data_IF_928219912354
#
_entry.id   IF_928219912354
#
_cell.length_a   1.000
_cell.length_b   1.000
_cell.length_c   1.000
_cell.angle_alpha   90.00
_cell.angle_beta   90.00
_cell.angle_gamma   90.00
#
_symmetry.space_group_name_H-M   'P 1'
#
loop_
_entity.id
_entity.type
_entity.pdbx_description
1 polymer ?
#
# COMPACT_ATOMS: atom_id res chain seq x y z
N UNK A 1 -22.62 -18.69 22.72
CA UNK A 1 -21.90 -18.46 22.65
C UNK A 1 -22.02 -18.04 20.85
N UNK A 2 -20.97 -17.31 20.48
CA UNK A 2 -21.83 -16.34 19.00
C UNK A 2 -21.59 -16.87 17.75
N UNK A 3 -21.06 -18.34 17.70
CA UNK A 3 -21.02 -18.66 16.20
C UNK A 3 -20.24 -18.22 15.57
N UNK A 4 -19.26 -17.12 15.99
CA UNK A 4 -18.35 -16.55 15.19
C UNK A 4 -16.97 -17.16 14.57
N UNK A 5 -16.42 -18.86 15.25
CA UNK A 5 -15.95 -19.28 14.25
C UNK A 5 -16.47 -20.14 13.68
N UNK A 6 -16.05 -20.12 12.07
CA UNK A 6 -16.47 -20.77 11.20
C UNK A 6 -15.73 -22.20 10.76
N UNK A 7 -15.83 -23.12 11.59
CA UNK A 7 -15.44 -24.25 11.31
C UNK A 7 -15.24 -24.38 10.02
N UNK A 8 -16.11 -24.45 9.38
CA UNK A 8 -16.12 -25.14 7.53
C UNK A 8 -15.01 -24.55 6.91
N UNK A 9 -14.89 -22.82 7.33
CA UNK A 9 -13.83 -22.14 6.40
C UNK A 9 -12.74 -22.65 7.70
N UNK A 10 -12.47 -23.31 8.68
CA UNK A 10 -11.27 -23.44 9.20
C UNK A 10 -10.38 -24.96 8.60
N UNK A 11 -11.63 -25.55 8.54
CA UNK A 11 -11.28 -27.16 8.17
C UNK A 11 -11.15 -26.97 6.42
N UNK A 12 -11.74 -26.17 5.28
CA UNK A 12 -11.19 -25.65 4.64
C UNK A 12 -9.88 -24.94 4.36
N UNK A 13 -9.26 -23.97 5.10
CA UNK A 13 -8.02 -23.58 5.44
C UNK A 13 -7.25 -24.64 5.52
N UNK A 14 -7.33 -25.74 6.26
CA UNK A 14 -6.36 -26.55 7.04
C UNK A 14 -6.00 -27.63 5.40
N UNK A 15 -7.63 -28.26 4.41
CA UNK A 15 -6.84 -28.78 3.61
C UNK A 15 -6.22 -28.10 2.63
N UNK A 16 -6.44 -26.60 2.22
CA UNK A 16 -5.65 -25.60 0.86
C UNK A 16 -4.30 -25.85 1.59
N UNK A 17 -3.93 -25.98 2.97
CA UNK A 17 -2.72 -25.54 3.31
C UNK A 17 -1.33 -26.94 2.33
N UNK A 18 -2.37 -27.82 1.98
CA UNK A 18 -1.37 -28.80 1.58
C UNK A 18 -1.22 -28.37 0.21
N UNK A 19 -2.19 -27.42 -0.69
CA UNK A 19 -2.20 -27.60 -2.17
C UNK A 19 -1.07 -26.45 -2.23
N UNK A 20 -0.82 -26.88 -3.91
CA UNK A 20 0.24 -25.57 -4.10
C UNK A 20 -0.50 -24.68 -5.60
N UNK A 21 -0.08 -23.48 -5.06
CA UNK A 21 -0.36 -22.64 -5.92
C UNK A 21 -0.22 -22.26 -7.27
N UNK A 22 -0.70 -21.67 -8.23
CA UNK A 22 0.01 -21.40 -9.11
C UNK A 22 0.47 -20.36 -9.32
N UNK A 23 0.19 -19.06 -8.05
CA UNK A 23 0.74 -17.79 -7.81
C UNK A 23 1.64 -17.79 -6.77
N UNK A 24 2.26 -18.88 -6.78
CA UNK A 24 3.15 -18.85 -4.93
C UNK A 24 4.76 -17.89 -5.69
N UNK A 25 4.95 -17.86 -7.29
CA UNK A 25 6.03 -17.08 -7.69
C UNK A 25 5.85 -15.37 -7.78
N UNK A 26 4.41 -15.07 -7.46
CA UNK A 26 4.02 -13.60 -7.23
C UNK A 26 3.83 -13.55 -5.88
N UNK A 27 3.24 -14.51 -5.21
CA UNK A 27 3.37 -14.01 -4.17
C UNK A 27 4.66 -14.13 -3.16
N UNK A 28 5.62 -14.56 -3.08
CA UNK A 28 6.60 -14.79 -2.76
C UNK A 28 7.54 -13.27 -3.06
N UNK A 29 7.45 -12.58 -3.70
CA UNK A 29 7.87 -11.30 -3.85
C UNK A 29 6.81 -10.34 -3.76
N UNK A 30 5.75 -10.36 -3.36
CA UNK A 30 4.69 -9.85 -2.42
C UNK A 30 5.37 -9.30 -0.73
N UNK A 31 5.54 -10.72 -0.38
CA UNK A 31 5.59 -10.79 1.06
C UNK A 31 6.98 -10.10 1.57
N UNK A 32 7.72 -9.95 0.76
CA UNK A 32 9.40 -8.97 1.19
C UNK A 32 8.85 -7.39 1.05
N UNK A 33 7.83 -7.13 0.52
CA UNK A 33 7.39 -5.59 0.37
C UNK A 33 5.94 -5.33 1.07
N UNK A 34 5.86 -6.51 1.92
CA UNK A 34 4.43 -6.14 2.64
C UNK A 34 4.79 -5.63 3.79
N UNK A 35 4.28 -4.47 4.87
CA UNK A 35 5.05 -4.25 5.50
C UNK A 35 6.19 -4.09 6.14
N UNK A 36 7.13 -3.94 5.22
CA UNK A 36 8.59 -4.34 5.73
C UNK A 36 9.17 -3.32 6.79
N UNK A 37 8.41 -2.39 7.19
CA UNK A 37 9.00 -1.34 9.16
C UNK A 37 8.11 -2.23 9.74
N UNK A 38 7.49 -2.89 9.77
CA UNK A 38 6.54 -4.06 10.94
C UNK A 38 7.61 -4.75 11.45
N UNK A 39 8.04 -5.21 12.69
CA UNK A 39 8.79 -6.54 13.50
C UNK A 39 8.44 -7.82 12.87
N UNK A 40 7.04 -8.25 13.39
CA UNK A 40 6.03 -8.97 12.34
C UNK A 40 6.77 -10.17 11.36
N UNK A 41 7.05 -8.67 9.97
CA UNK A 41 7.22 -9.57 8.71
C UNK A 41 8.61 -9.03 7.94
N UNK A 42 9.47 -8.33 9.09
CA UNK A 42 10.44 -7.70 8.60
C UNK A 42 11.90 -8.78 8.14
N UNK A 43 12.06 -10.01 8.73
CA UNK A 43 12.70 -11.19 8.49
C UNK A 43 12.22 -11.57 7.36
N UNK A 44 12.84 -12.13 6.22
CA UNK A 44 12.78 -12.78 5.15
C UNK A 44 12.74 -14.20 5.79
N UNK A 45 11.34 -14.71 5.22
CA UNK A 45 11.04 -16.13 5.45
C UNK A 45 10.63 -16.67 6.92
N UNK A 46 10.68 -14.83 7.98
CA UNK A 46 10.41 -14.97 9.38
C UNK A 46 8.88 -16.14 8.91
N UNK A 47 8.59 -15.61 10.62
CA UNK A 47 7.25 -16.56 10.99
C UNK A 47 6.03 -15.66 10.22
N UNK A 48 6.27 -14.26 10.55
CA UNK A 48 4.78 -13.54 9.78
C UNK A 48 4.88 -13.09 8.62
N UNK A 49 6.24 -13.64 7.60
CA UNK A 49 6.15 -13.71 6.30
C UNK A 49 5.67 -15.22 5.73
N UNK A 50 6.09 -16.48 6.42
CA UNK A 50 5.48 -17.85 6.25
C UNK A 50 3.63 -17.42 6.48
N UNK A 51 3.15 -16.85 7.63
CA UNK A 51 2.08 -17.23 7.55
C UNK A 51 1.12 -15.94 6.49
N UNK A 52 1.75 -14.96 6.46
CA UNK A 52 1.13 -13.93 5.32
C UNK A 52 0.96 -15.11 3.85
N UNK A 53 2.59 -15.33 3.29
CA UNK A 53 2.35 -16.53 2.06
C UNK A 53 1.32 -18.10 2.22
N UNK A 54 1.34 -18.31 3.50
CA UNK A 54 0.39 -19.63 3.56
C UNK A 54 -1.25 -18.68 3.79
N UNK A 55 -1.90 -17.39 4.66
CA UNK A 55 -2.84 -17.18 4.29
C UNK A 55 -3.48 -17.18 2.64
N UNK A 56 -2.36 -16.15 1.89
CA UNK A 56 -2.66 -16.10 0.45
C UNK A 56 -2.76 -16.85 -0.46
N UNK A 57 -1.58 -17.96 -0.70
CA UNK A 57 -1.63 -18.98 -1.03
C UNK A 57 -2.92 -19.85 -1.24
N UNK A 58 -3.31 -20.18 -0.45
CA UNK A 58 -4.98 -20.63 0.41
C UNK A 58 -6.02 -19.82 -0.41
N UNK A 59 -6.33 -18.58 -0.03
CA UNK A 59 -6.40 -17.84 -0.76
C UNK A 59 -6.86 -17.69 -2.00
N UNK A 60 -5.85 -17.81 -2.64
CA UNK A 60 -6.15 -18.20 -4.38
C UNK A 60 -6.60 -19.05 -4.84
N UNK A 61 -6.46 -20.30 -3.59
CA UNK A 61 -7.07 -21.38 -4.13
C UNK A 61 -8.34 -21.79 -3.95
N UNK A 62 -8.92 -21.24 -3.19
CA UNK A 62 -10.18 -20.83 -2.27
C UNK A 62 -11.20 -20.25 -3.33
N UNK A 63 -10.69 -19.17 -3.78
CA UNK A 63 -11.38 -18.39 -4.97
C UNK A 63 -10.44 -18.34 -6.28
N UNK A 64 -10.46 -19.38 -7.29
CA UNK A 64 -9.32 -19.36 -8.49
C UNK A 64 -10.15 -18.53 -9.58
N UNK A 65 -11.11 -17.72 -9.44
CA UNK A 65 -11.71 -16.74 -10.13
C UNK A 65 -10.98 -15.39 -9.82
N UNK A 66 -10.69 -14.80 -8.58
CA UNK A 66 -9.80 -13.95 -8.48
C UNK A 66 -8.00 -14.29 -8.09
N UNK A 67 -7.59 -15.68 -7.72
CA UNK A 67 -6.60 -16.38 -7.63
C UNK A 67 -5.61 -15.29 -6.79
N UNK A 68 -4.79 -14.95 -7.23
CA UNK A 68 -3.96 -13.92 -6.10
C UNK A 68 -3.97 -12.22 -6.90
N UNK A 69 -4.61 -11.66 -6.23
CA UNK A 69 -4.59 -10.32 -7.08
C UNK A 69 -3.41 -9.66 -5.93
N UNK A 70 -2.67 -8.49 -6.62
CA UNK A 70 -1.38 -8.05 -6.40
C UNK A 70 -1.87 -7.27 -5.02
N UNK A 71 -1.28 -7.05 -3.99
CA UNK A 71 -2.00 -6.21 -2.58
C UNK A 71 -2.66 -6.83 -1.35
N UNK A 72 -3.26 -8.01 -2.14
CA UNK A 72 -4.08 -8.69 -1.08
C UNK A 72 -3.27 -8.79 0.13
N UNK A 73 -1.71 -9.07 0.22
CA UNK A 73 -1.23 -9.21 1.63
C UNK A 73 -1.18 -7.51 1.74
N UNK A 74 -1.49 -6.46 1.91
CA UNK A 74 -1.56 -5.29 2.71
C UNK A 74 -3.20 -5.46 3.16
N UNK A 75 -3.97 -6.57 3.12
CA UNK A 75 -5.46 -6.73 3.56
C UNK A 75 -5.05 -7.55 4.28
N UNK A 76 -4.18 -8.53 4.24
CA UNK A 76 -4.36 -9.48 5.02
C UNK A 76 -3.17 -9.31 6.65
N UNK A 77 -2.08 -8.54 6.27
CA UNK A 77 -1.21 -8.57 6.80
C UNK A 77 -1.74 -7.35 8.28
N UNK A 78 -2.53 -6.31 8.39
CA UNK A 78 -3.16 -6.16 9.61
C UNK A 78 -3.97 -6.97 10.15
N UNK A 79 -4.42 -7.80 9.92
CA UNK A 79 -5.44 -9.29 10.50
C UNK A 79 -4.50 -9.87 10.99
N UNK A 80 -3.16 -10.38 10.30
CA UNK A 80 -2.38 -11.05 11.25
C UNK A 80 -1.53 -10.45 12.34
N UNK A 81 -1.60 -9.09 12.43
CA UNK A 81 -0.66 -8.35 13.71
C UNK A 81 -2.00 -8.72 14.97
N UNK A 82 -2.99 -9.21 15.09
CA UNK A 82 -4.20 -9.31 15.56
C UNK A 82 -4.63 -10.77 16.22
N UNK A 83 -4.43 -11.72 14.73
CA UNK A 83 -4.57 -13.06 14.74
C UNK A 83 -3.62 -14.10 14.23
N UNK A 84 -4.09 -15.46 14.43
CA UNK A 84 -3.62 -16.46 13.68
C UNK A 84 -3.68 -16.38 12.35
N UNK A 85 -2.70 -16.92 10.95
CA UNK A 85 -3.56 -17.61 9.98
C UNK A 85 -4.92 -17.70 9.42
N UNK A 86 -5.18 -18.99 10.26
CA UNK A 86 -6.66 -19.46 10.09
C UNK A 86 -7.14 -18.74 10.17
N UNK A 87 -7.40 -17.72 11.49
CA UNK A 87 -8.63 -17.00 11.55
C UNK A 87 -8.26 -15.43 10.49
N UNK A 88 -7.23 -15.32 10.09
CA UNK A 88 -7.01 -14.21 8.88
C UNK A 88 -7.35 -14.39 7.76
N UNK A 89 -7.37 -15.78 7.28
CA UNK A 89 -8.02 -16.13 6.20
C UNK A 89 -9.40 -16.34 6.46
N UNK A 90 -10.06 -17.14 7.24
CA UNK A 90 -11.38 -16.93 7.63
C UNK A 90 -11.93 -15.52 7.41
N UNK A 91 -11.46 -14.53 7.71
CA UNK A 91 -12.08 -13.07 7.85
C UNK A 91 -11.47 -12.41 6.18
N UNK A 92 -10.96 -12.48 5.87
CA UNK A 92 -10.25 -12.49 4.43
C UNK A 92 -11.40 -13.16 3.62
N UNK A 93 -11.60 -14.09 3.51
CA UNK A 93 -13.40 -14.91 3.02
C UNK A 93 -14.05 -13.86 3.02
N UNK A 94 -14.30 -13.90 4.57
CA UNK A 94 -15.65 -13.26 4.39
C UNK A 94 -15.56 -11.84 3.98
N UNK A 95 -14.58 -10.90 4.16
CA UNK A 95 -14.57 -9.27 3.52
C UNK A 95 -14.44 -9.48 1.73
N UNK A 96 -14.23 -10.72 1.30
CA UNK A 96 -14.56 -10.92 0.17
C UNK A 96 -16.62 -11.36 -0.49
N UNK A 97 -16.57 -12.12 0.59
CA UNK A 97 -17.84 -12.39 0.23
C UNK A 97 -19.44 -11.77 1.12
N UNK A 98 -19.00 -11.66 1.98
CA UNK A 98 -19.93 -10.71 2.69
C UNK A 98 -19.70 -9.04 3.26
N UNK A 99 -18.88 -8.74 2.27
CA UNK A 99 -18.57 -6.89 2.44
C UNK A 99 -18.52 -6.32 1.23
N UNK A 100 -18.84 -7.36 -0.10
CA UNK A 100 -19.27 -6.55 -1.29
C UNK A 100 -17.60 -5.82 -2.03
N UNK A 101 -16.60 -7.21 -1.62
CA UNK A 101 -15.40 -6.50 -2.34
C UNK A 101 -14.73 -7.33 -3.01
N UNK A 102 -15.66 -8.65 -3.00
CA UNK A 102 -14.69 -9.02 -4.18
C UNK A 102 -14.91 -9.20 -5.37
N UNK A 103 -16.04 -8.23 -6.26
CA UNK A 103 -16.14 -7.44 -7.56
C UNK A 103 -14.99 -6.91 -7.78
N UNK A 104 -13.89 -6.10 -6.68
CA UNK A 104 -12.91 -5.38 -6.83
C UNK A 104 -11.72 -5.57 -7.28
N UNK A 105 -11.64 -7.21 -6.85
CA UNK A 105 -10.45 -8.32 -6.69
C UNK A 105 -10.46 -8.86 -7.90
N UNK A 106 -11.23 -9.33 -8.78
CA UNK A 106 -11.68 -10.11 -9.70
C UNK A 106 -10.80 -9.32 -11.22
N UNK A 107 -10.44 -10.17 -12.25
CA UNK A 107 -9.58 -9.60 -12.93
C UNK A 107 -10.13 -8.59 -13.99
N UNK A 108 -11.09 -8.64 -13.80
CA UNK A 108 -11.87 -7.41 -14.63
C UNK A 108 -12.08 -5.91 -13.91
N UNK A 109 -11.65 -5.98 -12.61
CA UNK A 109 -11.68 -4.73 -11.83
C UNK A 109 -13.27 -3.83 -11.91
N UNK A 110 -14.56 -4.96 -12.25
CA UNK A 110 -15.38 -4.37 -12.14
C UNK A 110 -16.08 -3.53 -11.44
N UNK A 111 -16.12 -4.02 -10.16
CA UNK A 111 -16.47 -3.16 -8.61
C UNK A 111 -15.50 -2.18 -8.29
N UNK A 112 -14.02 -1.99 -8.37
CA UNK A 112 -13.56 -1.12 -8.93
C UNK A 112 -13.70 0.01 -9.43
N UNK A 113 -14.30 -0.48 -10.70
CA UNK A 113 -14.23 0.82 -11.75
C UNK A 113 -15.79 1.78 -11.26
N UNK A 114 -16.65 0.89 -10.38
CA UNK A 114 -17.81 1.36 -9.41
C UNK A 114 -17.55 2.29 -8.27
N UNK A 115 -16.51 2.02 -7.29
CA UNK A 115 -16.09 2.55 -6.24
C UNK A 115 -14.96 4.05 -6.82
N UNK A 116 -14.34 3.81 -8.00
CA UNK A 116 -13.83 4.90 -8.45
C UNK A 116 -14.87 6.23 -9.11
N UNK A 117 -15.84 5.44 -9.67
CA UNK A 117 -16.99 6.32 -10.35
C UNK A 117 -17.84 7.06 -9.01
N UNK A 118 -17.78 6.22 -8.52
CA UNK A 118 -18.75 6.50 -6.46
C UNK A 118 -17.95 8.07 -5.53
N UNK A 119 -16.56 7.51 -5.79
CA UNK A 119 -15.97 8.31 -5.25
C UNK A 119 -15.63 10.10 -5.77
N UNK A 120 -15.62 9.75 -7.41
CA UNK A 120 -15.84 10.97 -8.32
C UNK A 120 -16.85 12.04 -8.33
N UNK A 121 -17.82 11.26 -8.01
CA UNK A 121 -19.32 11.68 -7.87
C UNK A 121 -19.37 12.08 -6.22
N UNK A 122 -19.00 11.78 -5.30
CA UNK A 122 -19.19 11.88 -4.13
C UNK A 122 -18.07 13.30 -3.51
N UNK A 123 -16.86 13.15 -4.06
CA UNK A 123 -16.05 14.46 -4.40
C UNK A 123 -16.72 15.94 -5.03
N UNK A 124 -17.12 15.70 -6.00
CA UNK A 124 -17.54 16.71 -7.12
C UNK A 124 -19.12 17.39 -6.33
N UNK A 125 -19.62 16.26 -5.22
CA UNK A 125 -20.91 16.66 -4.05
C UNK A 125 -20.19 17.51 -2.95
N UNK A 126 -18.97 17.08 -2.39
CA UNK A 126 -18.84 17.46 -1.26
C UNK A 126 -17.99 18.83 -0.93
N UNK A 127 -17.09 18.39 -2.58
CA UNK A 127 -15.97 19.09 -2.25
C UNK A 127 -15.26 20.20 -3.81
N UNK A 128 -16.69 20.31 -3.96
CA UNK A 128 -16.99 21.24 -5.56
C UNK A 128 -15.69 21.60 -6.55
N UNK A 129 -14.63 22.41 -4.97
CA UNK A 129 -14.03 23.32 -5.57
C UNK A 129 -12.51 22.65 -5.85
N UNK A 130 -12.25 21.39 -5.11
CA UNK A 130 -11.05 20.75 -4.90
C UNK A 130 -11.26 19.61 -6.38
N UNK A 131 -12.75 19.31 -6.86
CA UNK A 131 -12.92 18.46 -7.49
C UNK A 131 -12.67 19.21 -8.84
N UNK A 132 -12.75 20.46 -8.40
CA UNK A 132 -13.10 21.63 -9.88
C UNK A 132 -11.39 21.63 -10.53
N UNK A 133 -10.61 21.58 -9.21
CA UNK A 133 -9.17 21.66 -9.40
C UNK A 133 -8.83 20.58 -9.84
N UNK A 134 -8.90 19.05 -9.18
CA UNK A 134 -8.13 18.00 -9.86
C UNK A 134 -8.76 17.86 -11.42
N UNK A 135 -10.07 18.18 -11.82
CA UNK A 135 -10.33 18.63 -13.54
C UNK A 135 -9.62 19.14 -14.33
N UNK A 136 -9.09 20.44 -13.36
CA UNK A 136 -8.14 21.37 -14.23
C UNK A 136 -6.81 21.00 -14.77
N UNK A 137 -6.57 20.08 -14.17
CA UNK A 137 -5.39 19.39 -13.71
C UNK A 137 -5.22 17.98 -14.52
N UNK A 138 -6.33 17.46 -15.08
CA UNK A 138 -6.81 16.54 -15.63
C UNK A 138 -6.15 15.03 -14.92
N UNK A 139 -6.75 15.05 -13.31
CA UNK A 139 -6.28 14.05 -12.65
C UNK A 139 -7.63 13.45 -12.32
N UNK A 140 -7.74 12.12 -12.98
CA UNK A 140 -8.77 11.23 -12.81
C UNK A 140 -8.77 10.54 -11.65
N UNK A 141 -9.72 9.97 -10.93
CA UNK A 141 -10.03 9.47 -9.49
C UNK A 141 -9.60 8.26 -9.58
N UNK A 142 -8.24 7.95 -10.13
CA UNK A 142 -7.55 6.09 -10.65
C UNK A 142 -6.59 6.22 -9.48
N UNK A 143 -6.36 6.99 -8.90
CA UNK A 143 -5.36 7.29 -7.36
C UNK A 143 -6.27 6.09 -6.25
N UNK A 144 -7.89 6.23 -6.12
CA UNK A 144 -8.53 5.21 -5.18
C UNK A 144 -7.98 3.99 -5.54
N UNK A 145 -7.73 3.94 -6.80
CA UNK A 145 -7.32 2.13 -6.80
C UNK A 145 -6.29 1.75 -5.69
N UNK A 146 -5.64 2.24 -5.37
CA UNK A 146 -4.44 2.28 -4.28
C UNK A 146 -5.27 1.77 -2.91
N UNK A 147 -6.00 3.29 -2.78
CA UNK A 147 -6.75 3.65 -1.85
C UNK A 147 -7.76 1.98 -1.37
N UNK A 148 -8.16 2.02 -1.98
CA UNK A 148 -9.28 0.79 -2.03
C UNK A 148 -8.93 -0.85 -1.72
N UNK A 149 -7.40 -0.82 -3.09
CA UNK A 149 -7.57 -2.46 -3.28
C UNK A 149 -6.10 -2.86 -1.87
N UNK A 150 -5.87 -1.22 -0.85
CA UNK A 150 -5.09 -1.90 0.03
C UNK A 150 -5.80 -1.40 1.43
N UNK A 151 -6.86 -1.30 1.49
CA UNK A 151 -7.28 -0.57 2.75
C UNK A 151 -6.64 0.74 3.18
N UNK A 152 -6.43 1.47 1.99
CA UNK A 152 -5.41 2.57 2.56
C UNK A 152 -3.79 2.07 3.53
N UNK A 153 -3.53 0.98 3.44
CA UNK A 153 -2.35 0.32 4.30
C UNK A 153 -1.45 0.29 3.61
N UNK A 154 -1.23 0.70 2.42
CA UNK A 154 -0.13 1.53 2.02
C UNK A 154 0.74 2.51 2.27
N UNK A 155 0.16 3.61 3.00
CA UNK A 155 0.33 4.95 3.19
C UNK A 155 -0.25 5.14 4.74
N UNK A 156 -1.02 4.65 5.28
CA UNK A 156 -1.73 4.47 6.23
C UNK A 156 -0.94 4.17 7.67
N UNK A 157 -0.96 5.21 8.32
CA UNK A 157 -0.07 4.27 10.12
C UNK A 157 -0.63 3.57 10.39
N UNK A 158 -0.23 2.55 11.07
CA UNK A 158 -0.57 1.43 11.67
C UNK A 158 -1.96 1.72 12.39
N UNK A 159 -1.58 2.72 14.02
CA UNK A 159 -2.60 2.98 14.70
C UNK A 159 -4.27 3.83 13.98
N UNK A 160 -3.83 4.68 13.09
CA UNK A 160 -5.20 4.93 12.42
C UNK A 160 -5.63 4.02 11.83
N UNK A 161 -5.02 2.94 10.38
CA UNK A 161 -5.52 1.84 10.04
C UNK A 161 -6.06 0.89 10.68
N UNK A 162 -5.67 0.40 11.89
CA UNK A 162 -6.43 -0.56 12.85
C UNK A 162 -7.79 -0.12 13.04
N UNK A 163 -8.03 1.42 13.12
CA UNK A 163 -9.57 1.72 13.32
C UNK A 163 -10.34 1.95 12.35
N UNK A 164 -9.61 2.09 10.82
CA UNK A 164 -10.19 1.99 9.74
C UNK A 164 -10.95 0.44 9.97
N UNK A 165 -10.14 -0.45 10.53
CA UNK A 165 -10.69 -2.09 10.26
C UNK A 165 -11.92 -2.23 11.17
N UNK A 166 -11.60 -1.65 12.54
CA UNK A 166 -12.95 -1.78 13.29
C UNK A 166 -13.90 -1.37 12.90
N UNK A 167 -14.13 -0.14 12.07
CA UNK A 167 -15.19 0.59 11.32
C UNK A 167 -15.90 -0.02 9.87
N UNK A 168 -14.57 -1.02 9.60
CA UNK A 168 -15.09 -1.52 8.52
C UNK A 168 -16.33 -3.06 8.80
N UNK A 169 -15.53 -3.21 10.18
CA UNK A 169 -16.28 -4.64 11.05
C UNK A 169 -17.72 -4.19 11.31
N UNK A 170 -17.60 -3.02 11.94
CA UNK A 170 -18.95 -2.67 12.10
C UNK A 170 -19.67 -1.88 11.70
N UNK A 171 -19.60 -1.56 10.54
CA UNK A 171 -20.37 -0.33 9.84
C UNK A 171 -20.49 -0.70 7.79
N UNK A 172 -19.80 -1.75 7.72
CA UNK A 172 -19.32 -2.01 6.03
C UNK A 172 -18.12 -1.21 5.51
N UNK A 173 -17.54 -2.06 4.89
CA UNK A 173 -16.78 -1.98 4.10
C UNK A 173 -16.97 -1.05 2.81
N UNK A 174 -17.39 -0.72 2.11
CA UNK A 174 -17.68 0.14 0.63
C UNK A 174 -18.08 1.73 1.48
N UNK A 175 -18.90 1.74 2.39
CA UNK A 175 -19.11 2.97 3.02
C UNK A 175 -18.05 3.48 4.33
N UNK A 176 -17.51 2.31 4.69
CA UNK A 176 -16.30 2.81 5.61
C UNK A 176 -15.22 3.63 4.63
N UNK A 177 -14.35 2.93 3.33
CA UNK A 177 -13.74 3.00 2.58
C UNK A 177 -14.10 4.69 1.89
N UNK A 178 -15.01 4.65 1.67
CA UNK A 178 -16.10 6.18 0.94
C UNK A 178 -15.73 7.19 1.84
N UNK A 179 -15.54 7.02 3.01
CA UNK A 179 -15.92 8.35 4.28
C UNK A 179 -14.85 8.32 4.76
N UNK A 180 -13.73 7.46 4.56
CA UNK A 180 -12.25 8.00 4.66
C UNK A 180 -11.35 8.46 3.38
N UNK A 181 -11.96 8.25 2.31
CA UNK A 181 -11.31 8.73 1.51
C UNK A 181 -11.77 9.75 1.04
N UNK A 182 -13.10 10.40 1.66
CA UNK A 182 -13.74 11.94 1.69
C UNK A 182 -13.24 12.57 3.07
N UNK A 183 -12.65 12.19 3.97
CA UNK A 183 -12.45 12.59 5.01
C UNK A 183 -10.86 13.61 4.89
N UNK A 184 -10.01 12.33 4.12
CA UNK A 184 -8.91 12.85 3.97
C UNK A 184 -8.74 14.03 3.09
N UNK A 185 -9.72 13.72 1.71
CA UNK A 185 -9.50 14.75 0.95
C UNK A 185 -9.71 16.09 1.44
N UNK A 186 -10.88 16.32 2.43
CA UNK A 186 -11.35 17.33 2.82
C UNK A 186 -10.13 18.49 3.73
N UNK A 187 -9.34 17.05 4.53
CA UNK A 187 -8.29 17.81 5.38
C UNK A 187 -7.71 18.40 4.75
N UNK A 188 -6.78 17.60 3.16
CA UNK A 188 -6.05 18.31 2.33
C UNK A 188 -6.43 19.26 1.26
N UNK A 189 -7.30 19.70 1.53
CA UNK A 189 -8.09 20.57 0.47
C UNK A 189 -7.37 21.61 0.18
N UNK A 190 -7.16 22.54 0.89
CA UNK A 190 -5.86 23.62 0.92
C UNK A 190 -4.45 23.21 0.71
N UNK A 191 -4.11 22.11 0.93
CA UNK A 191 -2.87 21.14 0.14
C UNK A 191 -2.94 20.93 -1.36
N UNK A 192 -4.16 20.62 -1.39
CA UNK A 192 -3.67 19.43 -2.88
C UNK A 192 -4.17 21.33 -3.58
N UNK A 193 -5.02 21.92 -3.51
CA UNK A 193 -5.60 23.25 -4.20
C UNK A 193 -4.44 23.90 -4.50
N UNK A 194 -2.80 24.05 -3.21
CA UNK A 194 -1.93 24.80 -3.28
C UNK A 194 -0.99 24.25 -4.47
N UNK A 195 -1.15 23.15 -5.06
CA UNK A 195 -0.38 22.11 -6.05
C UNK A 195 -0.59 22.90 -7.33
N UNK A 196 0.03 22.68 -8.21
CA UNK A 196 -0.10 23.43 -9.51
C UNK A 196 -0.29 22.36 -10.68
N UNK A 197 0.79 21.30 -10.15
CA UNK A 197 1.41 20.42 -11.50
C UNK A 197 0.51 19.09 -10.89
N UNK A 198 0.29 18.21 -11.92
CA UNK A 198 -0.35 16.91 -12.28
C UNK A 198 0.32 15.96 -11.38
N UNK A 199 1.82 16.09 -11.18
CA UNK A 199 3.15 15.26 -10.02
C UNK A 199 3.01 15.59 -8.62
N UNK A 200 2.19 17.34 -8.92
CA UNK A 200 2.55 16.96 -6.84
C UNK A 200 1.20 16.50 -6.39
N UNK A 201 0.33 16.83 -6.96
CA UNK A 201 -1.09 16.24 -6.35
C UNK A 201 -0.72 14.70 -6.15
N UNK A 202 -0.52 13.61 -7.08
CA UNK A 202 -0.71 12.36 -7.32
C UNK A 202 0.85 12.07 -6.42
N UNK A 203 1.87 12.55 -6.00
CA UNK A 203 2.81 12.68 -5.21
C UNK A 203 1.74 12.31 -3.67
N UNK A 204 1.68 13.60 -3.55
CA UNK A 204 0.57 13.81 -2.33
C UNK A 204 -0.12 13.00 -2.12
N UNK A 205 -0.97 12.40 -2.67
CA UNK A 205 -2.51 11.65 -2.76
C UNK A 205 -1.47 10.02 -2.52
N UNK A 206 -0.64 9.69 -2.83
CA UNK A 206 -0.12 8.66 -2.90
C UNK A 206 1.22 8.49 -1.74
N UNK A 207 1.08 9.51 -1.12
CA UNK A 207 2.48 9.45 -0.04
C UNK A 207 1.83 9.58 1.25
N UNK A 208 2.72 9.08 2.53
CA UNK A 208 2.38 9.08 3.46
C UNK A 208 2.50 10.14 4.23
N UNK A 209 2.53 11.83 3.55
CA UNK A 209 2.40 12.72 4.15
C UNK A 209 1.07 13.90 3.71
N UNK A 210 -0.25 12.48 3.05
CA UNK A 210 -1.29 12.49 3.28
C UNK A 210 -2.23 12.56 4.85
N UNK A 211 -1.65 11.75 5.39
CA UNK A 211 -2.25 11.38 6.78
C UNK A 211 -1.49 12.78 7.98
N UNK A 212 -0.59 13.26 7.49
CA UNK A 212 0.64 14.49 8.30
C UNK A 212 -1.14 15.27 8.34
N UNK A 213 -2.05 15.55 8.10
CA UNK A 213 -3.07 16.26 8.81
C UNK A 213 -3.99 15.72 9.66
N UNK A 214 -3.72 14.74 10.20
CA UNK A 214 -4.24 14.01 11.74
C UNK A 214 -3.48 14.07 12.73
N UNK A 215 -2.02 14.01 12.45
CA UNK A 215 -0.81 13.97 13.37
C UNK A 215 -0.56 12.96 14.26
N UNK A 216 -1.27 12.00 13.87
CA UNK A 216 -1.45 10.42 14.38
C UNK A 216 -2.45 10.11 15.26
N UNK A 217 -2.78 11.05 15.41
CA UNK A 217 -3.96 11.03 16.34
C UNK A 217 -5.51 10.57 15.39
N UNK A 218 -5.42 8.93 15.79
CA UNK A 218 -6.81 7.92 15.69
C UNK A 218 -7.97 8.39 16.19
N UNK A 219 -8.38 9.34 17.18
CA UNK A 219 -9.31 9.26 17.41
C UNK A 219 -9.93 10.68 16.96
N UNK A 220 -9.48 11.42 16.82
CA UNK A 220 -9.16 12.84 15.77
C UNK A 220 -9.55 12.39 14.14
N UNK A 221 -9.07 11.14 13.85
CA UNK A 221 -9.26 10.69 12.41
C UNK A 221 -10.60 10.07 12.41
N UNK A 222 -10.93 9.20 13.80
CA UNK A 222 -12.01 8.34 13.70
C UNK A 222 -13.41 9.18 13.83
N UNK A 223 -13.53 9.97 14.85
CA UNK A 223 -14.14 11.31 14.68
C UNK A 223 -14.34 11.88 13.36
N UNK A 224 -13.98 12.13 12.34
CA UNK A 224 -13.53 12.84 11.40
C UNK A 224 -14.72 11.88 10.20
N UNK A 225 -14.27 10.64 9.84
CA UNK A 225 -15.08 9.67 8.88
C UNK A 225 -16.02 9.23 9.25
N UNK A 226 -16.25 9.07 10.66
CA UNK A 226 -17.55 8.46 11.38
C UNK A 226 -18.90 9.86 11.31
N UNK A 227 -18.04 11.08 11.46
CA UNK A 227 -19.09 12.23 10.84
C UNK A 227 -19.66 11.88 9.89
N UNK A 228 -19.46 11.32 8.67
CA UNK A 228 -19.76 11.77 7.57
C UNK A 228 -20.85 10.20 7.56
N UNK A 229 -21.12 9.28 8.59
CA UNK A 229 -22.12 7.66 8.36
C UNK A 229 -23.54 8.57 7.73
N UNK A 230 -23.87 9.57 8.33
CA UNK A 230 -25.38 9.79 7.64
C UNK A 230 -25.32 10.82 6.39
N UNK A 231 -24.22 10.86 5.83
CA UNK A 231 -24.04 11.64 4.53
C UNK A 231 -23.79 10.59 3.61
N UNK A 232 -22.65 9.47 3.60
CA UNK A 232 -22.15 8.67 2.78
C UNK A 232 -23.05 7.14 3.25
N UNK A 233 -24.34 7.16 3.31
CA UNK A 233 -25.28 5.58 3.07
C UNK A 233 -25.09 4.63 1.93
N UNK A 234 -24.88 3.69 2.47
CA UNK A 234 -25.51 2.68 1.71
C UNK A 234 -26.43 2.75 0.52
N UNK A 235 -27.89 3.28 0.91
CA UNK A 235 -28.66 3.70 -0.07
C UNK A 235 -28.00 4.99 -1.42
N UNK A 236 -27.03 5.77 -1.04
CA UNK A 236 -26.61 6.84 -1.67
C UNK A 236 -25.77 5.65 -2.38
N UNK A 237 -24.39 4.78 -1.90
CA UNK A 237 -23.91 4.23 -2.86
C UNK A 237 -24.66 3.51 -4.04
N UNK A 238 -25.74 2.75 -3.50
CA UNK A 238 -26.49 1.98 -4.12
C UNK A 238 -26.99 2.85 -5.49
N UNK A 239 -27.25 4.12 -4.87
CA UNK A 239 -28.04 5.12 -6.05
C UNK A 239 -27.05 5.27 -7.39
N UNK A 240 -25.76 5.79 -6.60
CA UNK A 240 -24.49 6.29 -7.80
C UNK A 240 -24.04 4.95 -8.81
N UNK A 241 -24.27 3.39 -7.99
CA UNK A 241 -24.14 2.47 -8.74
C UNK A 241 -25.14 2.29 -9.70
N UNK A 242 -26.28 2.25 -9.69
CA UNK A 242 -27.10 2.19 -10.62
C UNK A 242 -26.85 3.52 -11.30
N UNK A 243 -26.59 4.51 -10.98
CA UNK A 243 -26.00 5.51 -12.28
C UNK A 243 -24.91 5.57 -12.81
N UNK A 244 -24.27 4.49 -12.35
CA UNK A 244 -23.18 4.61 -13.37
C UNK A 244 -23.30 3.27 -14.55
N UNK A 245 -23.68 1.96 -14.04
CA UNK A 245 -24.31 0.67 -14.49
C UNK A 245 -25.42 1.66 -16.07
N UNK A 246 -26.62 2.65 -15.89
CA UNK A 246 -27.17 3.01 -16.83
C UNK A 246 -26.32 3.90 -18.07
N UNK A 247 -25.20 4.69 -17.47
CA UNK A 247 -23.88 5.16 -18.33
C UNK A 247 -23.04 4.46 -19.67
N UNK A 248 -23.00 3.13 -18.63
CA UNK A 248 -22.26 1.88 -19.49
C UNK A 248 -23.61 1.55 -20.29
N UNK A 249 -24.39 1.16 -19.98
CA UNK A 249 -26.03 0.54 -20.91
C UNK A 249 -26.07 1.90 -22.46
N UNK A 250 -25.89 2.86 -21.70
CA UNK A 250 -26.11 3.75 -22.76
C UNK A 250 -25.05 4.63 -23.88
N UNK A 251 -24.17 3.36 -24.09
CA UNK A 251 -23.19 3.35 -25.00
C UNK A 251 -22.06 4.63 -24.66
N UNK A 252 -22.03 4.97 -24.03
CA UNK A 252 -21.43 6.25 -23.58
C UNK A 252 -20.41 5.46 -22.32
N UNK A 253 -19.60 4.03 -23.13
CA UNK A 253 -18.93 3.36 -22.34
C UNK A 253 -17.67 5.03 -22.52
N UNK A 254 -17.32 5.26 -20.91
CA UNK A 254 -16.65 5.96 -21.11
C UNK A 254 -15.21 5.13 -21.12
N UNK A 255 -14.35 6.04 -22.63
CA UNK A 255 -13.17 5.74 -22.60
C UNK A 255 -11.98 5.43 -21.79
N UNK A 256 -11.92 5.21 -20.63
CA UNK A 256 -11.51 5.63 -19.54
C UNK A 256 -11.63 3.74 -18.48
N UNK A 257 -12.23 2.33 -19.13
CA UNK A 257 -11.65 1.37 -18.87
C UNK A 257 -10.76 1.00 -18.67
N UNK A 258 -10.31 1.59 -20.52
CA UNK A 258 -8.35 1.23 -20.35
C UNK A 258 -7.60 1.54 -19.60
N UNK A 259 -7.98 3.00 -19.58
CA UNK A 259 -6.95 3.97 -17.94
C UNK A 259 -7.18 3.19 -16.77
N UNK A 260 -8.33 2.81 -16.00
CA UNK A 260 -8.28 2.03 -14.80
C UNK A 260 -7.72 0.88 -14.73
N UNK A 261 -8.15 -0.30 -15.43
CA UNK A 261 -6.97 -1.49 -15.33
C UNK A 261 -5.74 -1.34 -16.09
N UNK A 262 -6.02 0.25 -16.66
CA UNK A 262 -4.24 0.27 -16.68
C UNK A 262 -3.30 1.15 -15.84
N UNK A 263 -3.97 1.65 -14.91
CA UNK A 263 -3.74 2.53 -13.33
C UNK A 263 -3.65 1.75 -12.05
N UNK A 264 -4.49 1.03 -12.15
CA UNK A 264 -4.80 -0.34 -11.19
C UNK A 264 -3.83 -1.53 -11.26
N UNK A 265 -3.43 -1.76 -12.72
CA UNK A 265 -2.27 -2.99 -13.55
C UNK A 265 -1.32 -2.23 -13.21
N UNK A 266 -0.96 -0.37 -13.48
CA UNK A 266 0.15 0.23 -13.11
C UNK A 266 0.59 0.42 -11.80
N UNK A 267 -0.55 0.62 -11.46
CA UNK A 267 -0.58 0.67 -9.94
C UNK A 267 0.17 -0.39 -8.71
N UNK A 268 -0.54 -2.32 -9.10
CA UNK A 268 0.18 -3.12 -9.07
C UNK A 268 1.12 -3.07 -9.19
N UNK A 269 1.54 -2.56 -10.85
CA UNK A 269 2.86 -2.72 -11.70
C UNK A 269 4.07 -2.00 -11.13
N UNK A 270 3.72 0.06 -10.82
CA UNK A 270 4.76 0.77 -10.40
C UNK A 270 5.39 0.41 -8.85
N UNK A 271 4.25 -0.07 -8.06
CA UNK A 271 4.61 -0.96 -6.90
C UNK A 271 5.47 -1.83 -6.35
N UNK A 272 5.50 -2.46 -8.16
CA UNK A 272 6.26 -3.94 -8.33
C UNK A 272 7.19 -3.31 -8.91
N UNK A 273 7.53 -2.40 -10.01
CA UNK A 273 9.09 -2.33 -10.48
C UNK A 273 9.88 -1.23 -9.94
N UNK A 274 9.84 -0.79 -8.62
CA UNK A 274 10.51 -0.33 -7.67
C UNK A 274 11.38 -1.68 -7.02
N UNK A 275 12.71 -2.27 -7.64
CA UNK A 275 13.35 -2.72 -6.89
C UNK A 275 14.49 -2.27 -8.29
N UNK A 276 15.17 -1.70 -8.09
CA UNK A 276 16.56 -0.91 -8.64
C UNK A 276 16.32 0.36 -8.61
N UNK A 277 16.22 1.38 -7.16
CA UNK A 277 16.83 2.55 -7.05
C UNK A 277 16.94 2.71 -5.57
N UNK A 278 18.28 2.47 -4.79
CA UNK A 278 18.10 2.51 -3.77
C UNK A 278 18.04 4.73 -3.90
N UNK A 279 16.89 5.51 -3.31
CA UNK A 279 17.20 6.70 -2.88
C UNK A 279 17.77 6.61 -1.54
N UNK A 280 19.76 6.94 -1.75
CA UNK A 280 20.48 7.11 -0.95
C UNK A 280 19.79 8.71 -0.19
N UNK A 281 19.16 8.87 0.14
CA UNK A 281 19.06 10.38 1.57
C UNK A 281 20.15 10.11 2.59
N UNK A 282 20.90 10.95 2.33
CA UNK A 282 22.19 10.95 3.89
C UNK A 282 21.26 11.64 4.72
N UNK A 283 21.98 10.08 6.22
CA UNK A 283 21.32 10.91 7.40
C UNK A 283 22.28 11.84 8.09
N UNK A 284 21.95 13.11 7.77
CA UNK A 284 22.03 14.60 8.78
C UNK A 284 20.93 14.89 9.03
N UNK A 285 20.19 15.29 9.74
CA UNK A 285 19.14 16.42 10.37
C UNK A 285 18.43 15.77 11.34
N UNK A 286 18.60 15.04 12.32
CA UNK A 286 17.98 14.82 14.20
C UNK A 286 18.42 16.07 14.69
N UNK A 287 17.88 17.28 14.86
CA UNK A 287 18.34 18.36 15.96
C UNK A 287 17.00 18.97 16.08
N UNK A 288 16.80 19.25 17.30
CA UNK A 288 15.12 19.43 18.27
C UNK A 288 14.61 20.68 17.39
N UNK A 289 12.95 20.66 17.51
CA UNK A 289 12.34 22.42 17.77
C UNK A 289 12.79 22.88 17.99
N UNK A 290 12.40 24.09 17.39
CA UNK A 290 12.26 25.59 17.51
C UNK A 290 10.93 26.29 16.87
N UNK A 291 10.36 26.84 17.94
CA UNK A 291 9.38 27.86 17.59
C UNK A 291 9.48 28.48 16.85
N UNK A 292 8.23 28.89 16.00
CA UNK A 292 7.49 30.04 15.47
C UNK A 292 8.20 31.78 15.89
N UNK A 293 8.63 32.87 14.86
CA UNK A 293 8.93 33.96 15.48
C UNK A 293 8.98 34.84 14.16
N UNK A 294 7.96 35.89 13.64
CA UNK A 294 7.78 36.79 12.94
C UNK A 294 9.41 37.35 12.49
N UNK A 295 9.41 37.85 11.16
CA UNK A 295 9.36 39.14 10.82
C UNK A 295 9.64 39.54 8.93
N UNK A 296 8.93 40.42 8.46
CA UNK A 296 9.18 40.99 7.26
C UNK A 296 10.52 41.23 6.68
N UNK A 297 10.56 41.24 5.33
CA UNK A 297 11.13 42.29 4.42
C UNK A 297 11.17 42.08 2.80
N UNK A 298 10.99 43.14 1.90
CA UNK A 298 10.44 43.06 0.21
C UNK A 298 11.96 43.22 -0.15
N UNK A 299 12.15 43.00 -1.19
CA UNK A 299 12.91 43.93 -2.41
C UNK A 299 13.13 43.23 -4.08
N UNK A 300 12.88 44.49 -4.67
CA UNK A 300 12.85 43.78 -6.29
C UNK A 300 14.30 43.93 -7.23
N UNK A 301 14.02 43.36 -8.51
CA UNK A 301 14.66 44.11 -9.41
C UNK A 301 15.86 43.48 -10.54
N UNK A 302 15.52 43.18 -11.70
CA UNK A 302 16.20 43.35 -12.95
C UNK A 302 17.31 42.80 -13.21
N UNK A 303 17.09 42.18 -14.58
CA UNK A 303 17.94 42.01 -16.12
C UNK A 303 19.67 41.59 -16.08
N UNK A 304 19.87 40.61 -16.88
CA UNK A 304 20.69 41.20 -18.23
C UNK A 304 21.66 39.62 -18.33
N UNK A 305 21.19 39.20 -19.37
CA UNK A 305 21.76 39.25 -20.66
C UNK A 305 22.80 38.55 -20.91
N UNK A 306 23.36 37.32 -21.61
CA UNK A 306 24.22 37.31 -22.70
C UNK A 306 24.36 35.73 -23.14
N UNK A 307 23.89 36.27 -24.76
CA UNK A 307 24.46 34.97 -25.47
C UNK A 307 25.92 33.94 -25.94
N UNK A 308 26.12 33.39 -26.09
CA UNK A 308 26.06 32.91 -27.87
C UNK A 308 25.98 31.17 -27.99
N UNK A 309 25.38 30.68 -28.59
CA UNK A 309 25.57 29.69 -30.14
C UNK A 309 26.95 29.13 -29.90
N UNK A 310 26.93 27.82 -30.07
CA UNK A 310 27.87 27.05 -31.78
C UNK A 310 26.93 25.77 -31.38
N UNK A 311 26.47 25.13 -32.84
CA UNK A 311 25.98 24.07 -33.32
C UNK A 311 27.50 22.69 -33.27
N UNK A 312 27.44 21.70 -33.16
CA UNK A 312 26.47 20.60 -34.17
C UNK A 312 27.07 19.56 -34.54
N UNK A 313 26.64 18.42 -34.06
CA UNK A 313 27.45 17.15 -34.42
C UNK A 313 28.02 16.64 -35.61
N UNK A 314 29.48 15.86 -35.37
CA UNK A 314 29.34 14.70 -37.25
C UNK A 314 30.57 14.15 -36.89
N UNK A 315 30.89 12.99 -36.95
CA UNK A 315 31.28 12.09 -37.22
C UNK A 315 32.47 11.65 -37.67
N UNK A 316 33.18 10.40 -36.75
CA UNK A 316 34.76 9.55 -37.71
C UNK A 316 35.58 9.89 -37.60
N UNK A 317 37.04 9.35 -37.23
CA UNK A 317 37.41 8.06 -37.45
C UNK A 317 37.86 7.07 -36.47
N UNK A 318 38.05 5.87 -36.79
CA UNK A 318 39.12 4.95 -35.94
C UNK A 318 40.75 4.85 -36.67
N UNK A 319 41.87 4.34 -35.88
CA UNK A 319 42.77 4.30 -36.38
C UNK A 319 44.15 4.15 -35.26
N UNK A 320 44.89 2.84 -34.70
CA UNK A 320 45.88 2.65 -34.63
C UNK A 320 46.24 3.58 -33.27
N UNK A 321 47.67 2.90 -32.55
CA UNK A 321 48.08 1.41 -32.13
C UNK A 321 49.26 1.66 -30.39
N UNK A 322 49.64 0.58 -30.44
CA UNK A 322 50.85 0.44 -29.60
C UNK A 322 51.72 1.17 -28.67
N UNK A 323 52.11 0.69 -27.35
CA UNK A 323 52.11 -0.34 -27.08
C UNK A 323 52.75 0.17 -25.53
N UNK A 324 53.57 -1.13 -24.28
CA UNK A 324 54.52 -1.17 -23.64
C UNK A 324 54.64 0.00 -22.32
N UNK A 325 55.26 -0.58 -21.23
CA UNK A 325 55.46 -1.28 -20.51
C UNK A 325 55.75 -1.50 -19.11
N UNK A 326 55.57 -2.44 -17.71
CA UNK A 326 56.76 -2.49 -17.13
C UNK A 326 55.69 -1.64 -15.71
N UNK A 327 55.90 -2.24 -14.56
CA UNK A 327 56.55 -3.64 -13.93
C UNK A 327 55.60 -4.12 -12.73
N UNK A 328 55.48 -5.04 -12.13
CA UNK A 328 56.73 -5.38 -11.09
C UNK A 328 56.45 -5.10 -9.62
N UNK A 329 56.10 -5.33 -8.55
CA UNK A 329 56.33 -6.52 -7.60
C UNK A 329 55.50 -6.58 -6.70
N UNK A 330 54.89 -7.68 -6.63
CA UNK A 330 55.60 -8.34 -5.19
C UNK A 330 55.19 -7.87 -3.67
N UNK A 331 54.59 -8.53 -2.93
CA UNK A 331 54.37 -9.86 -2.30
C UNK A 331 54.27 -10.28 -0.77
N UNK A 332 53.24 -10.52 -0.61
CA UNK A 332 53.61 -11.96 0.06
C UNK A 332 53.09 -11.93 1.61
N UNK A 333 52.70 -12.97 2.43
CA UNK A 333 52.62 -13.75 3.76
C UNK A 333 51.77 -13.00 4.49
N UNK A 334 50.57 -14.20 4.78
CA UNK A 334 50.46 -15.30 5.71
C UNK A 334 50.34 -14.81 7.36
N UNK A 335 49.03 -15.65 7.69
CA UNK A 335 48.99 -16.75 8.51
C UNK A 335 48.95 -16.44 10.07
N UNK A 336 48.17 -16.45 10.75
CA UNK A 336 48.15 -17.46 12.09
C UNK A 336 46.69 -18.05 12.29
N UNK A 337 46.42 -18.85 13.14
CA UNK A 337 45.32 -19.65 13.09
C UNK A 337 45.19 -19.81 14.74
N UNK A 338 44.34 -20.57 15.07
CA UNK A 338 43.82 -21.24 16.93
C UNK A 338 44.43 -21.19 17.89
N UNK A 339 43.73 -21.80 19.22
CA UNK A 339 42.59 -22.21 18.99
C UNK A 339 41.97 -21.97 20.83
N UNK A 340 40.27 -22.86 21.36
CA UNK A 340 39.66 -23.23 22.47
C UNK A 340 39.48 -22.87 23.44
N UNK A 341 38.16 -23.11 24.33
CA UNK A 341 37.96 -24.17 24.43
C UNK A 341 36.45 -23.85 25.71
N UNK A 342 35.45 -24.78 24.83
CA UNK A 342 34.82 -25.79 26.14
C UNK A 342 34.72 -25.79 27.40
N UNK A 343 33.62 -25.54 28.27
CA UNK A 343 33.22 -26.26 29.33
C UNK A 343 31.51 -26.31 29.34
N UNK A 344 30.95 -27.88 29.60
CA UNK A 344 30.25 -28.47 29.49
C UNK A 344 30.04 -28.72 31.07
N UNK A 345 28.51 -28.83 31.18
CA UNK A 345 28.34 -29.86 32.10
C UNK A 345 27.46 -29.42 33.85
N UNK A 346 26.48 -30.37 34.20
CA UNK A 346 25.72 -30.90 35.58
C UNK A 346 25.09 -29.71 36.22
N UNK A 347 24.20 -30.08 36.84
CA UNK A 347 23.06 -31.01 37.56
C UNK A 347 22.21 -30.94 38.11
N UNK A 348 21.13 -32.09 38.41
CA UNK A 348 20.24 -31.84 39.29
C UNK A 348 18.50 -31.82 38.78
N UNK A 349 18.05 -32.50 38.43
CA UNK A 349 16.83 -33.64 39.24
C UNK A 349 16.03 -33.13 40.39
N UNK A 350 14.70 -33.39 39.84
CA UNK A 350 14.06 -34.02 40.80
C UNK A 350 12.54 -34.19 39.99
N UNK A 351 12.33 -35.90 40.07
CA UNK A 351 10.70 -36.67 39.79
C UNK A 351 10.34 -37.54 40.91
N UNK A 352 9.17 -36.66 41.21
CA UNK A 352 8.33 -37.69 42.56
C UNK A 352 7.19 -37.20 42.46
N UNK A 353 5.94 -37.56 42.32
CA UNK A 353 5.46 -38.89 43.11
C UNK A 353 4.17 -38.22 43.77
N UNK A 354 3.19 -38.35 43.32
CA UNK A 354 2.01 -38.76 44.47
C UNK A 354 0.78 -39.07 44.00
N UNK A 355 -0.19 -40.40 43.99
CA UNK A 355 -0.82 -40.79 43.46
C UNK A 355 -1.96 -40.50 44.53
N UNK A 356 -3.48 -40.71 44.29
CA UNK A 356 -4.38 -41.06 44.92
C UNK A 356 -5.55 -39.53 45.72
N UNK A 357 -6.44 -38.90 45.97
CA UNK A 357 -7.39 -39.26 46.07
C UNK A 357 -8.66 -38.79 44.84
#
# INVERSE_FOLDING_TARGET
MSGARDLALEEEYERLCGGSSPYEGIIGKDLGRSFPGVEMFRDPNGEGQRMLGKVLRCFSLYDPKIGYCQGLGFLVGPLLMHMGDTQAFCILVRLMENYDLRSCYLPDLSGLHVRIFQFGELLKRHIPALAAHLDHLQIEPAYVSQWFLSFFAVTCPLPMLFRIYDVIFAEGASETMMRVALAVMRKNEERITACAEFEDVMQLLLSRGLWDCYHMDADAFVNDFVSLTGTITNDLLQSLEQKYSEIQENGKAPAHSADIVTAGSRFLGRMWTSSSKTMTLNPATLGPYRRAGDFLRKSTSKQSMTSTLTSGEGSADSSTTEATSRGSSQSDVASVRVPSAVLSAAAGSQKALASSN
#
